data_IF_318260236169
#
_entry.id   IF_318260236169
#
_cell.length_a   1.000
_cell.length_b   1.000
_cell.length_c   1.000
_cell.angle_alpha   90.00
_cell.angle_beta   90.00
_cell.angle_gamma   90.00
#
_symmetry.space_group_name_H-M   'P 1'
#
loop_
_entity.id
_entity.type
_entity.pdbx_description
1 polymer ?
#
# COMPACT_ATOMS: atom_id res chain seq x y z
N UNK A 1 -10.13 33.29 -1.47
CA UNK A 1 -8.62 33.52 -1.32
C UNK A 1 -8.41 31.89 -1.16
N UNK A 2 -6.92 31.51 -1.76
CA UNK A 2 -6.51 30.39 -1.88
C UNK A 2 -7.35 28.87 -2.41
N UNK A 3 -7.19 28.82 -3.41
CA UNK A 3 -7.30 27.40 -4.28
C UNK A 3 -5.20 27.17 -5.09
N UNK A 4 -4.57 26.70 -3.96
CA UNK A 4 -3.55 26.09 -4.56
C UNK A 4 -3.20 24.77 -4.31
N UNK A 5 -3.68 23.82 -5.46
CA UNK A 5 -3.25 22.58 -5.17
C UNK A 5 -2.22 22.49 -4.98
N UNK A 6 -1.76 21.68 -4.15
CA UNK A 6 -0.15 21.38 -3.54
C UNK A 6 0.48 20.67 -4.30
N UNK A 7 1.31 20.46 -5.46
CA UNK A 7 2.28 19.98 -6.98
C UNK A 7 2.85 18.96 -6.57
N UNK A 8 3.69 19.59 -4.83
CA UNK A 8 4.49 18.69 -4.48
C UNK A 8 4.14 17.08 -3.80
N UNK A 9 4.60 16.70 -3.49
CA UNK A 9 4.76 14.88 -3.28
C UNK A 9 4.81 15.50 -1.93
N UNK A 10 4.20 15.36 -0.61
CA UNK A 10 4.16 15.93 1.00
C UNK A 10 6.12 14.91 1.16
N UNK A 11 6.90 15.69 1.49
CA UNK A 11 8.17 14.39 1.84
C UNK A 11 8.22 13.85 3.30
N UNK A 12 8.02 12.81 2.97
CA UNK A 12 8.22 12.10 4.40
C UNK A 12 9.18 10.89 4.45
N UNK A 13 9.76 10.77 5.56
CA UNK A 13 10.86 10.63 6.39
C UNK A 13 10.62 8.90 5.75
N UNK A 14 11.13 8.59 4.97
CA UNK A 14 11.68 6.94 4.75
C UNK A 14 12.25 6.29 6.14
N UNK A 15 11.32 5.06 6.44
CA UNK A 15 11.27 4.45 7.94
C UNK A 15 11.43 2.96 7.28
N UNK A 16 11.79 2.15 8.19
CA UNK A 16 12.36 0.76 7.71
C UNK A 16 10.85 -0.05 8.34
N UNK A 17 10.48 -0.81 7.35
CA UNK A 17 8.60 -1.23 7.48
C UNK A 17 9.00 -2.58 8.47
N UNK A 18 7.93 -3.16 9.10
CA UNK A 18 7.77 -4.24 9.52
C UNK A 18 8.21 -5.51 7.82
N UNK A 19 8.33 -6.85 8.27
CA UNK A 19 8.62 -7.69 7.59
C UNK A 19 7.53 -7.92 6.12
N UNK A 20 6.27 -7.76 7.01
CA UNK A 20 4.93 -7.66 5.95
C UNK A 20 4.05 -6.67 6.75
N UNK A 21 3.72 -6.18 5.62
CA UNK A 21 2.14 -5.12 5.62
C UNK A 21 1.53 -5.87 4.68
N UNK A 22 0.19 -5.00 4.60
CA UNK A 22 -1.30 -6.08 3.65
C UNK A 22 -2.10 -4.41 3.11
N UNK A 23 -2.59 -5.52 2.09
CA UNK A 23 -3.41 -4.39 1.30
C UNK A 23 -5.14 -5.37 0.78
N UNK A 24 -6.01 -4.81 1.30
CA UNK A 24 -7.41 -5.25 1.32
C UNK A 24 -7.36 -4.07 -0.30
N UNK A 25 -8.21 -5.18 -1.01
CA UNK A 25 -8.46 -4.85 -2.62
C UNK A 25 -8.90 -5.75 -3.41
N UNK A 26 -10.25 -5.04 -4.42
CA UNK A 26 -10.69 -6.14 -5.27
C UNK A 26 -10.48 -7.14 -5.47
N UNK A 27 -11.47 -7.82 -6.08
CA UNK A 27 -10.03 -9.42 -6.93
C UNK A 27 -10.19 -9.19 -8.02
N UNK A 28 -10.67 -8.37 -9.05
CA UNK A 28 -10.16 -7.56 -10.30
C UNK A 28 -8.94 -6.77 -10.17
N UNK A 29 -8.85 -6.23 -9.13
CA UNK A 29 -8.07 -5.24 -8.71
C UNK A 29 -6.29 -5.79 -8.41
N UNK A 30 -7.23 -7.35 -7.76
CA UNK A 30 -5.76 -8.00 -7.17
C UNK A 30 -4.96 -8.73 -8.04
N UNK A 31 -5.81 -8.97 -9.19
CA UNK A 31 -5.21 -9.85 -10.61
C UNK A 31 -4.62 -9.14 -11.41
N UNK A 32 -4.40 -7.44 -11.24
CA UNK A 32 -3.96 -6.72 -11.85
C UNK A 32 -2.41 -6.32 -11.35
N UNK A 33 -2.84 -6.16 -10.05
CA UNK A 33 -1.54 -6.24 -9.23
C UNK A 33 -0.75 -6.54 -9.32
N UNK A 34 -1.04 -8.25 -8.91
CA UNK A 34 -0.33 -9.53 -9.31
C UNK A 34 0.79 -9.88 -10.40
N UNK A 35 -0.06 -8.81 -11.79
CA UNK A 35 0.55 -8.94 -12.79
C UNK A 35 1.54 -8.04 -13.16
N UNK A 36 1.69 -6.94 -12.19
CA UNK A 36 2.05 -5.21 -13.10
C UNK A 36 2.87 -4.62 -11.34
N UNK A 37 1.75 -4.23 -10.72
CA UNK A 37 2.50 -3.94 -9.39
C UNK A 37 1.54 -2.94 -8.71
N UNK A 38 1.42 -2.86 -7.23
CA UNK A 38 0.69 -1.92 -6.46
C UNK A 38 1.23 -0.25 -6.60
N UNK A 39 0.14 0.73 -7.08
CA UNK A 39 0.01 2.05 -7.55
C UNK A 39 -0.56 2.50 -6.99
N UNK A 40 -0.20 4.08 -5.97
CA UNK A 40 -1.03 5.17 -5.58
C UNK A 40 -2.13 5.62 -6.16
N UNK A 41 -2.48 4.75 -7.09
CA UNK A 41 -3.64 5.23 -7.86
C UNK A 41 -3.80 7.10 -7.91
N UNK A 42 -4.70 7.45 -7.65
CA UNK A 42 -5.61 9.10 -7.37
C UNK A 42 -4.97 9.06 -5.83
N UNK A 43 -3.73 8.94 -5.25
CA UNK A 43 -3.24 9.13 -4.39
C UNK A 43 -1.43 9.46 -4.35
N UNK A 44 -1.13 9.94 -3.19
CA UNK A 44 0.53 10.48 -3.03
C UNK A 44 1.09 9.15 -3.66
N UNK A 45 0.46 8.18 -2.15
CA UNK A 45 1.11 6.73 -1.44
C UNK A 45 0.14 5.64 -1.67
N UNK A 46 0.80 4.59 -1.91
CA UNK A 46 0.49 3.12 -1.58
C UNK A 46 0.07 3.43 -0.22
N UNK A 47 -1.05 2.81 0.51
CA UNK A 47 -1.53 2.63 1.84
C UNK A 47 -1.53 0.90 2.22
N UNK A 48 -1.12 0.88 3.13
CA UNK A 48 -1.03 -0.50 3.77
C UNK A 48 -1.90 -0.43 5.27
N UNK A 49 -1.84 -1.71 5.74
CA UNK A 49 -2.24 -1.98 7.25
C UNK A 49 -1.30 -2.93 7.59
N UNK A 50 -1.19 -2.94 8.55
CA UNK A 50 -0.27 -3.73 9.92
C UNK A 50 -0.47 -5.07 9.88
N UNK A 51 -2.04 -5.44 9.85
CA UNK A 51 -1.94 -6.92 9.79
C UNK A 51 -3.93 -7.12 8.72
N UNK A 52 -3.61 -8.33 8.73
CA UNK A 52 -4.78 -8.79 7.73
C UNK A 52 -6.50 -8.37 8.38
N UNK A 53 -6.84 -8.46 9.09
CA UNK A 53 -7.89 -8.01 9.95
C UNK A 53 -8.34 -6.20 8.99
N UNK A 54 -7.77 -5.39 9.72
CA UNK A 54 -7.20 -3.66 9.49
C UNK A 54 -7.25 -3.76 7.84
N UNK A 55 -6.35 -4.62 6.68
CA UNK A 55 -6.79 -4.54 5.63
C UNK A 55 -7.88 -5.33 4.74
N UNK A 56 -8.64 -6.35 5.18
CA UNK A 56 -10.02 -6.74 4.88
C UNK A 56 -10.86 -5.49 5.48
N UNK A 57 -11.07 -5.11 6.48
CA UNK A 57 -12.38 -3.89 6.68
C UNK A 57 -11.59 -2.72 5.59
N UNK A 58 -10.48 -2.23 5.70
CA UNK A 58 -10.51 -1.05 4.14
C UNK A 58 -11.00 -2.15 3.17
N UNK A 59 -10.59 -3.59 2.43
CA UNK A 59 -11.37 -3.51 1.15
C UNK A 59 -12.57 -3.60 1.23
N UNK A 60 -13.09 -4.35 1.97
CA UNK A 60 -14.70 -4.15 2.40
C UNK A 60 -15.39 -2.60 1.99
N UNK A 61 -14.53 -1.27 1.81
CA UNK A 61 -15.19 -0.35 1.99
C UNK A 61 -15.51 0.01 0.41
N UNK A 62 -14.88 -1.66 -0.89
CA UNK A 62 -15.40 -1.09 -2.01
C UNK A 62 -15.75 -2.56 -2.29
N UNK A 63 -16.09 -3.23 -1.46
CA UNK A 63 -15.96 -4.97 -2.33
C UNK A 63 -16.28 -5.62 -1.37
N UNK A 64 -17.75 -6.45 -1.45
CA UNK A 64 -18.48 -7.43 -0.54
C UNK A 64 -17.26 -8.59 0.09
N UNK A 65 -16.52 -9.22 -1.36
CA UNK A 65 -15.30 -9.75 -0.93
C UNK A 65 -14.13 -9.86 -1.16
N UNK A 66 -13.32 -8.59 -0.05
CA UNK A 66 -12.30 -8.32 -0.31
C UNK A 66 -11.21 -9.53 -0.84
N UNK A 67 -10.23 -9.21 -1.55
CA UNK A 67 -9.10 -10.00 -1.44
C UNK A 67 -7.78 -9.26 -0.40
N UNK A 68 -7.08 -10.31 0.28
CA UNK A 68 -5.84 -9.45 0.70
C UNK A 68 -4.83 -9.71 0.33
N UNK A 69 -3.75 -8.44 -0.07
CA UNK A 69 -2.58 -8.80 -0.57
C UNK A 69 -1.36 -9.04 0.67
N UNK A 70 -0.78 -9.88 0.61
CA UNK A 70 0.64 -9.58 1.51
C UNK A 70 1.87 -9.27 0.91
N UNK A 71 2.69 -8.16 1.21
CA UNK A 71 3.68 -7.38 1.07
C UNK A 71 4.70 -7.75 1.67
N UNK A 72 5.99 -8.38 1.15
CA UNK A 72 7.11 -8.74 1.51
C UNK A 72 8.04 -6.92 1.95
N UNK A 73 7.26 -6.15 2.97
CA UNK A 73 7.66 -4.74 2.98
C UNK A 73 9.11 -4.67 3.32
N UNK A 74 9.93 -5.72 4.18
CA UNK A 74 11.07 -5.51 4.52
C UNK A 74 12.22 -5.87 3.31
N UNK A 75 11.75 -6.62 2.66
CA UNK A 75 12.52 -7.13 1.20
C UNK A 75 12.31 -5.89 0.13
N UNK A 76 11.47 -4.86 -0.34
CA UNK A 76 10.75 -4.41 -0.98
C UNK A 76 11.76 -2.98 -0.66
N UNK A 77 12.15 -2.85 0.97
CA UNK A 77 12.43 -1.55 1.23
C UNK A 77 13.91 -1.94 1.66
N UNK A 78 14.55 -3.06 1.35
CA UNK A 78 16.24 -3.55 0.96
C UNK A 78 16.04 -3.28 -0.56
N UNK A 79 15.75 -3.20 -1.18
CA UNK A 79 15.40 -3.30 -2.65
C UNK A 79 14.97 -2.19 -3.21
N UNK A 80 15.55 -1.11 -2.50
CA UNK A 80 15.06 0.67 -2.28
C UNK A 80 13.80 0.96 -2.95
N UNK A 81 12.58 0.02 -2.22
CA UNK A 81 11.61 1.07 -2.21
C UNK A 81 11.05 1.85 -1.13
N UNK A 82 10.55 3.52 -0.96
CA UNK A 82 10.62 3.74 0.68
C UNK A 82 9.12 3.14 1.09
N UNK A 83 9.65 3.32 2.34
CA UNK A 83 8.10 3.06 3.56
C UNK A 83 7.78 4.29 3.89
N UNK A 84 6.90 4.74 4.46
CA UNK A 84 6.62 5.68 5.43
C UNK A 84 5.74 5.15 6.86
N UNK A 85 6.00 5.32 7.73
CA UNK A 85 5.08 4.87 9.17
C UNK A 85 4.12 6.48 9.17
N UNK A 86 3.18 6.00 9.26
CA UNK A 86 1.91 7.01 9.75
C UNK A 86 1.43 6.75 11.11
N UNK A 87 0.45 7.44 11.11
CA UNK A 87 -0.61 6.77 12.81
C UNK A 87 -1.59 6.07 12.77
N UNK A 88 -1.85 5.12 13.75
CA UNK A 88 -2.96 4.13 13.72
C UNK A 88 -2.66 3.05 13.23
N UNK A 89 -1.63 2.62 13.08
CA UNK A 89 -0.63 1.23 11.93
C UNK A 89 -0.89 1.40 10.63
N UNK A 90 -1.19 2.71 10.07
CA UNK A 90 -0.92 3.14 9.07
C UNK A 90 0.26 2.88 8.22
N UNK A 91 0.69 2.26 7.29
CA UNK A 91 1.95 2.64 6.17
C UNK A 91 1.84 3.32 5.06
N UNK A 92 2.44 3.69 4.69
CA UNK A 92 2.48 4.31 3.05
C UNK A 92 3.79 3.86 2.52
N UNK A 93 3.93 3.68 1.27
CA UNK A 93 4.92 2.98 0.68
C UNK A 93 4.89 4.34 -0.67
N UNK A 94 6.08 4.03 -1.78
CA UNK A 94 6.02 4.37 -3.00
C UNK A 94 5.51 2.94 -3.72
N UNK A 95 5.60 2.67 -5.20
CA UNK A 95 5.23 1.73 -5.70
C UNK A 95 5.70 0.38 -5.40
N UNK A 96 4.91 -0.87 -5.61
CA UNK A 96 5.77 -1.65 -4.83
C UNK A 96 5.50 -2.77 -6.31
N UNK A 97 6.65 -3.34 -6.81
CA UNK A 97 6.27 -4.28 -7.58
C UNK A 97 6.12 -5.65 -7.11
N UNK A 98 5.49 -6.31 -8.15
CA UNK A 98 4.70 -7.48 -7.60
C UNK A 98 5.19 -8.43 -7.10
N UNK A 99 6.52 -8.58 -7.57
CA UNK A 99 7.38 -9.63 -6.91
C UNK A 99 7.42 -9.32 -5.36
N UNK A 100 7.05 -8.42 -4.72
CA UNK A 100 6.86 -8.66 -3.27
C UNK A 100 5.73 -8.78 -3.07
N UNK A 101 4.44 -9.20 -3.63
CA UNK A 101 3.08 -8.92 -3.53
C UNK A 101 2.97 -10.36 -4.01
N UNK A 102 1.99 -11.12 -2.60
CA UNK A 102 1.33 -12.46 -2.99
C UNK A 102 -0.01 -12.61 -2.24
N UNK A 103 -0.82 -12.81 -3.35
CA UNK A 103 -2.41 -12.95 -2.85
C UNK A 103 -2.25 -13.73 -1.14
N UNK A 104 -3.03 -13.57 -0.44
CA UNK A 104 -3.05 -14.63 1.04
C UNK A 104 -4.49 -15.90 0.61
#
# INVERSE_FOLDING_TARGET
TYGHSLPSKIEKKSTVPPKFLYHGTTPRAAKDILKTALKPQGRQYVHLSLDVKSAYEVGLRRTKDPVILKVSAQEAYNAGINFYREKEGIWLSDRIAAEFIMKL
#
